data_IF_862099228072
#
_entry.id   IF_862099228072
#
_cell.length_a   1.000
_cell.length_b   1.000
_cell.length_c   1.000
_cell.angle_alpha   90.00
_cell.angle_beta   90.00
_cell.angle_gamma   90.00
#
_symmetry.space_group_name_H-M   'P 1'
#
loop_
_entity.id
_entity.type
_entity.pdbx_description
1 polymer ?
#
# COMPACT_ATOMS: atom_id res chain seq x y z
N UNK A 1 -27.87 18.23 1.54
CA UNK A 1 -26.31 17.98 2.72
C UNK A 1 -26.52 16.55 1.88
N UNK A 2 -25.33 16.13 1.57
CA UNK A 2 -25.01 14.37 1.02
C UNK A 2 -25.00 14.01 2.43
N UNK A 3 -25.70 12.39 1.98
CA UNK A 3 -25.86 11.58 3.53
C UNK A 3 -24.61 10.95 3.43
N UNK A 4 -23.68 10.66 4.59
CA UNK A 4 -22.55 9.82 4.56
C UNK A 4 -23.18 8.17 4.50
N UNK A 5 -22.78 7.61 3.64
CA UNK A 5 -23.34 5.85 3.70
C UNK A 5 -22.90 5.49 4.77
N UNK A 6 -23.26 4.81 5.50
CA UNK A 6 -22.73 3.48 6.57
C UNK A 6 -21.76 2.50 5.47
N UNK A 7 -21.32 1.92 6.26
CA UNK A 7 -20.43 0.30 5.56
C UNK A 7 -21.59 -0.73 5.73
N UNK A 8 -23.12 -0.28 7.10
CA UNK A 8 -23.87 -1.14 6.95
C UNK A 8 -24.89 -1.35 6.27
N UNK A 9 -25.37 -0.16 4.87
CA UNK A 9 -25.81 0.26 3.76
C UNK A 9 -25.26 -0.29 2.74
N UNK A 10 -24.16 -0.55 2.35
CA UNK A 10 -23.68 -1.05 1.36
C UNK A 10 -24.02 -2.80 0.92
N UNK A 11 -24.53 -2.76 -0.42
CA UNK A 11 -24.90 -4.01 -1.15
C UNK A 11 -23.93 -4.75 -1.15
N UNK A 12 -23.35 -6.01 -0.73
CA UNK A 12 -22.78 -7.19 -0.98
C UNK A 12 -21.78 -7.11 -1.73
N UNK A 13 -21.86 -6.84 -2.78
CA UNK A 13 -20.80 -6.79 -3.90
C UNK A 13 -19.86 -5.40 -3.68
N UNK A 14 -20.41 -4.38 -2.90
CA UNK A 14 -19.58 -3.26 -2.72
C UNK A 14 -18.83 -3.47 -1.29
N UNK A 15 -19.24 -4.21 -0.39
CA UNK A 15 -18.95 -4.73 0.45
C UNK A 15 -17.73 -5.30 0.72
N UNK A 16 -17.46 -6.54 -0.19
CA UNK A 16 -16.58 -7.48 -1.27
C UNK A 16 -15.66 -6.16 -1.64
N UNK A 17 -16.02 -5.53 -2.62
CA UNK A 17 -15.13 -4.76 -3.29
C UNK A 17 -13.91 -3.88 -2.35
N UNK A 18 -14.79 -3.39 -1.23
CA UNK A 18 -13.45 -2.79 -0.22
C UNK A 18 -13.08 -3.88 0.68
N UNK A 19 -13.37 -5.29 0.59
CA UNK A 19 -12.55 -5.49 1.49
C UNK A 19 -11.32 -6.10 0.39
N UNK A 20 -11.73 -6.70 -0.94
CA UNK A 20 -10.68 -6.86 -1.86
C UNK A 20 -9.90 -5.33 -1.60
N UNK A 21 -10.74 -4.55 -1.70
CA UNK A 21 -9.09 -3.27 -2.06
C UNK A 21 -8.38 -3.40 -0.87
N UNK A 22 -9.05 -3.65 0.71
CA UNK A 22 -7.97 -3.25 1.78
C UNK A 22 -7.34 -4.93 1.97
N UNK A 23 -7.54 -5.64 1.72
CA UNK A 23 -6.28 -6.63 1.65
C UNK A 23 -5.84 -6.57 0.07
N UNK A 24 -5.76 -5.80 -0.82
CA UNK A 24 -5.10 -5.27 -1.97
C UNK A 24 -3.71 -4.52 -1.59
N UNK A 25 -4.53 -3.17 -0.17
CA UNK A 25 -3.32 -2.80 0.69
C UNK A 25 -2.36 -3.22 1.14
N UNK A 26 -2.89 -4.30 1.97
CA UNK A 26 -2.28 -4.81 3.00
C UNK A 26 -1.27 -5.11 2.26
N UNK A 27 -1.08 -6.06 1.65
CA UNK A 27 -0.79 -7.52 0.47
C UNK A 27 0.39 -6.57 -0.44
N UNK A 28 0.18 -5.42 -1.03
CA UNK A 28 1.23 -4.26 -1.54
C UNK A 28 1.89 -3.84 -0.83
N UNK A 29 1.49 -3.13 0.88
CA UNK A 29 2.27 -2.59 1.79
C UNK A 29 3.31 -3.45 2.52
N UNK A 30 2.66 -5.07 3.05
CA UNK A 30 3.99 -6.16 3.35
C UNK A 30 4.86 -6.57 2.45
N UNK A 31 4.21 -6.52 0.90
CA UNK A 31 5.34 -7.16 0.33
C UNK A 31 6.29 -5.61 0.12
N UNK A 32 6.43 -4.62 -0.22
CA UNK A 32 7.07 -3.87 -0.39
C UNK A 32 7.77 -3.52 1.14
N UNK A 33 7.51 -3.83 2.14
CA UNK A 33 8.28 -3.71 3.44
C UNK A 33 9.17 -4.81 2.85
N UNK A 34 9.01 -6.09 3.13
CA UNK A 34 9.39 -7.12 2.94
C UNK A 34 10.48 -7.24 2.00
N UNK A 35 10.05 -6.67 0.75
CA UNK A 35 10.93 -6.38 -0.43
C UNK A 35 12.44 -5.43 0.08
N UNK A 36 11.82 -4.24 0.62
CA UNK A 36 12.70 -3.61 1.65
C UNK A 36 13.84 -3.56 2.42
N UNK A 37 13.23 -4.73 2.78
CA UNK A 37 14.34 -5.59 4.56
C UNK A 37 15.54 -6.28 4.11
N UNK A 38 14.29 -7.18 2.52
CA UNK A 38 15.34 -8.22 1.93
C UNK A 38 16.47 -7.51 1.07
N UNK A 39 16.26 -6.34 0.51
CA UNK A 39 16.99 -5.96 -0.47
C UNK A 39 18.29 -5.18 -0.17
N UNK A 40 19.51 -5.72 -0.13
CA UNK A 40 20.57 -4.45 -0.25
C UNK A 40 20.70 -3.30 -0.54
N UNK A 41 20.96 -2.37 0.49
CA UNK A 41 21.04 -0.79 0.65
C UNK A 41 21.17 -0.73 -0.70
N UNK A 42 22.05 -0.87 -1.67
CA UNK A 42 22.74 -0.80 -2.78
C UNK A 42 22.34 -1.11 -3.72
N UNK A 43 21.03 -1.67 -3.57
CA UNK A 43 20.09 -1.78 -4.72
C UNK A 43 19.05 -1.22 -4.62
N UNK A 44 18.94 -0.20 -3.61
CA UNK A 44 17.69 0.29 -3.56
C UNK A 44 18.18 2.01 -3.36
N UNK A 45 17.16 2.80 -4.30
CA UNK A 45 17.27 4.24 -4.41
C UNK A 45 17.46 4.90 -3.48
N UNK A 46 18.08 5.27 -2.40
CA UNK A 46 18.51 6.06 -1.54
C UNK A 46 18.50 5.84 -0.10
N UNK A 47 17.70 6.24 0.72
CA UNK A 47 17.83 5.43 2.24
C UNK A 47 16.43 4.57 2.44
N UNK A 48 16.41 3.50 3.08
CA UNK A 48 15.68 2.35 3.65
C UNK A 48 14.78 3.01 4.18
N UNK A 49 15.43 3.77 5.84
CA UNK A 49 14.52 4.79 5.88
C UNK A 49 13.47 5.72 5.14
N UNK A 50 13.90 6.28 3.85
CA UNK A 50 12.77 7.27 3.23
C UNK A 50 11.94 6.50 2.51
N UNK A 51 12.57 4.81 1.96
CA UNK A 51 11.54 4.54 1.60
C UNK A 51 10.23 3.99 2.37
N UNK A 52 11.02 3.06 3.68
CA UNK A 52 10.11 2.56 4.54
C UNK A 52 8.67 3.71 5.10
N UNK A 53 9.12 5.01 5.15
CA UNK A 53 9.07 6.51 5.39
C UNK A 53 7.53 6.49 4.51
N UNK A 54 7.86 6.53 2.77
CA UNK A 54 6.91 6.27 1.65
C UNK A 54 6.36 5.35 1.31
N UNK A 55 6.46 4.01 2.19
CA UNK A 55 5.72 2.87 1.89
C UNK A 55 4.30 3.29 2.71
N UNK A 56 4.27 3.85 4.14
CA UNK A 56 3.24 4.01 4.57
C UNK A 56 2.26 4.87 4.11
N UNK A 57 2.61 5.67 3.06
CA UNK A 57 1.61 6.46 2.15
C UNK A 57 0.47 5.93 1.69
N UNK A 58 -0.53 5.22 2.03
CA UNK A 58 -1.77 4.43 1.16
C UNK A 58 -1.20 3.95 0.13
N UNK A 59 -2.07 3.74 -0.92
CA UNK A 59 -1.16 2.92 -1.87
C UNK A 59 -0.31 3.49 -3.25
N UNK A 60 -0.19 4.92 -2.48
CA UNK A 60 1.14 5.63 -3.48
C UNK A 60 2.16 5.23 -3.18
N UNK A 61 2.82 5.28 -1.83
CA UNK A 61 3.65 4.75 -1.21
C UNK A 61 4.41 3.56 -1.69
N UNK A 62 3.74 2.37 -1.83
CA UNK A 62 4.26 0.53 -2.01
C UNK A 62 4.25 0.92 -3.70
N UNK A 63 3.64 1.20 -4.20
CA UNK A 63 3.57 1.46 -5.88
C UNK A 63 5.03 2.58 -6.11
N UNK A 64 5.07 3.75 -5.85
CA UNK A 64 6.45 4.60 -6.08
C UNK A 64 7.44 3.72 -5.29
N UNK A 65 7.53 2.47 -4.39
CA UNK A 65 8.50 2.23 -4.03
C UNK A 65 8.72 0.76 -5.32
N UNK A 66 7.65 0.29 -5.07
CA UNK A 66 7.84 -0.84 -6.55
C UNK A 66 8.30 0.15 -7.94
N UNK A 67 8.12 1.15 -7.92
CA UNK A 67 8.28 1.65 -9.73
C UNK A 67 10.18 2.65 -9.58
N UNK A 68 10.05 3.29 -8.37
CA UNK A 68 11.71 3.96 -8.34
C UNK A 68 12.29 3.63 -7.46
N UNK A 69 12.18 3.29 -6.08
CA UNK A 69 12.45 2.87 -4.82
C UNK A 69 13.32 1.42 -5.41
N UNK A 70 12.98 0.32 -6.12
CA UNK A 70 14.40 -0.40 -6.81
C UNK A 70 14.71 0.02 -7.53
N UNK A 71 16.27 -0.48 -7.69
CA UNK A 71 16.95 -0.70 -9.08
C UNK A 71 17.19 -2.07 -9.57
#
# INVERSE_FOLDING_TARGET
>A
MARKKRISELNDAQRAGLWALVALQISLAVSAWADLAARPAAKINGSKGKWAAIIVVNFIGPILYFTRGRR
#
